data_IF_203882691566
#
_entry.id   IF_203882691566
#
_cell.length_a   1.000
_cell.length_b   1.000
_cell.length_c   1.000
_cell.angle_alpha   90.00
_cell.angle_beta   90.00
_cell.angle_gamma   90.00
#
_symmetry.space_group_name_H-M   'P 1'
#
loop_
_entity.id
_entity.type
_entity.pdbx_description
1 polymer ?
#
# COMPACT_ATOMS: atom_id res chain seq x y z
N UNK A 1 -18.22 -0.63 21.15
CA UNK A 1 -17.16 -0.91 20.68
C UNK A 1 -16.80 -0.67 19.49
N UNK A 2 -16.36 -1.05 19.22
CA UNK A 2 -16.04 -0.78 18.52
C UNK A 2 -14.83 -1.54 17.93
N UNK A 3 -14.38 -1.76 18.05
CA UNK A 3 -12.95 -1.92 17.96
C UNK A 3 -12.63 -2.71 16.81
N UNK A 4 -13.88 -3.25 16.12
CA UNK A 4 -13.90 -3.80 15.12
C UNK A 4 -13.51 -2.93 13.91
N UNK A 5 -13.87 -1.39 14.35
CA UNK A 5 -13.65 -0.66 12.86
C UNK A 5 -12.18 -0.53 12.47
N UNK A 6 -11.60 -1.29 13.11
CA UNK A 6 -10.31 -0.39 13.31
C UNK A 6 -9.43 -1.86 11.90
N UNK A 7 -10.33 -2.24 11.81
CA UNK A 7 -9.81 -3.20 9.79
C UNK A 7 -9.23 -2.30 9.38
N UNK A 8 -9.84 -1.03 9.21
CA UNK A 8 -10.11 -0.08 7.60
C UNK A 8 -9.25 0.81 8.35
N UNK A 9 -8.20 1.57 7.44
CA UNK A 9 -7.22 2.98 7.91
C UNK A 9 -7.34 3.69 6.89
N UNK A 10 -7.98 4.53 6.86
CA UNK A 10 -8.05 6.15 5.93
C UNK A 10 -7.01 6.49 5.74
N UNK A 11 -6.03 6.39 4.42
CA UNK A 11 -4.98 7.04 4.26
C UNK A 11 -4.46 8.23 2.89
N UNK A 12 -4.15 9.20 2.77
CA UNK A 12 -4.07 10.08 1.66
C UNK A 12 -2.98 9.59 0.57
N UNK A 13 -2.98 9.36 -0.76
CA UNK A 13 -1.65 9.39 -1.21
C UNK A 13 -1.23 10.55 -1.75
N UNK A 14 -0.57 11.83 -2.02
CA UNK A 14 -0.04 12.91 -2.48
C UNK A 14 0.68 12.15 -3.50
N UNK A 15 0.49 12.91 -4.92
CA UNK A 15 1.69 12.75 -6.07
C UNK A 15 1.65 14.21 -6.42
N UNK A 16 3.00 14.68 -6.09
CA UNK A 16 3.93 15.58 -6.45
C UNK A 16 2.64 17.45 -6.85
N UNK A 17 1.65 17.02 -4.97
CA UNK A 17 0.76 18.60 -4.83
C UNK A 17 -0.02 18.54 -6.33
N UNK A 18 -0.03 17.04 -7.07
CA UNK A 18 -1.23 17.28 -8.18
C UNK A 18 -2.26 16.43 -7.66
N UNK A 19 -2.05 14.99 -7.28
CA UNK A 19 -3.55 14.72 -7.17
C UNK A 19 -3.22 14.08 -5.35
N UNK A 20 -4.54 13.67 -4.85
CA UNK A 20 -4.62 13.17 -3.94
C UNK A 20 -5.91 12.26 -3.92
N UNK A 21 -5.41 10.81 -3.58
CA UNK A 21 -6.15 9.86 -3.35
C UNK A 21 -6.34 9.06 -2.49
N UNK A 22 -7.49 9.35 -2.19
CA UNK A 22 -8.36 8.84 -0.87
C UNK A 22 -7.85 7.16 -0.81
N UNK A 23 -7.34 6.41 -0.08
CA UNK A 23 -6.90 4.94 -0.19
C UNK A 23 -7.45 4.30 1.29
N UNK A 24 -7.61 2.98 1.59
CA UNK A 24 -7.70 2.23 2.50
C UNK A 24 -6.70 1.31 2.82
N UNK A 25 -6.06 0.76 3.81
CA UNK A 25 -5.28 -0.14 4.38
C UNK A 25 -6.23 -0.74 5.13
N UNK A 26 -6.14 -2.43 4.39
CA UNK A 26 -7.00 -3.59 5.05
C UNK A 26 -6.18 -3.90 6.23
N UNK A 27 -6.59 -3.77 7.37
CA UNK A 27 -5.61 -4.67 7.95
C UNK A 27 -5.57 -6.15 8.24
N UNK A 28 -6.92 -6.76 7.80
CA UNK A 28 -7.40 -8.13 8.33
C UNK A 28 -6.66 -8.73 7.09
N UNK A 29 -6.30 -8.04 6.25
CA UNK A 29 -5.97 -8.95 4.88
C UNK A 29 -3.80 -9.12 5.23
N UNK A 30 -3.43 -7.99 6.12
CA UNK A 30 -2.21 -8.30 6.21
C UNK A 30 -1.78 -7.16 7.41
N UNK A 31 -2.19 -7.81 8.77
CA UNK A 31 -2.05 -6.75 10.09
C UNK A 31 -0.60 -6.61 10.37
N UNK A 32 0.17 -7.06 9.94
CA UNK A 32 1.65 -7.05 10.13
C UNK A 32 1.89 -5.62 9.37
N UNK A 33 1.69 -6.06 8.14
CA UNK A 33 2.44 -5.15 7.39
C UNK A 33 1.65 -3.85 7.51
N UNK A 34 0.47 -3.83 7.36
CA UNK A 34 -0.32 -2.72 7.97
C UNK A 34 -0.32 -2.16 9.14
N UNK A 35 0.16 -2.62 10.20
CA UNK A 35 0.63 -2.31 11.59
C UNK A 35 2.27 -1.55 11.14
N UNK A 36 2.92 -1.83 10.11
CA UNK A 36 4.35 -1.01 9.85
C UNK A 36 3.85 0.24 8.91
N UNK A 37 3.12 -0.07 8.25
CA UNK A 37 3.43 1.05 7.26
C UNK A 37 2.40 2.58 8.19
N UNK A 38 1.70 2.07 8.77
CA UNK A 38 0.86 2.32 9.46
C UNK A 38 1.76 3.94 10.66
N UNK A 39 2.73 3.30 11.43
CA UNK A 39 3.51 3.74 12.62
C UNK A 39 4.58 4.63 12.18
N UNK A 40 4.94 4.36 10.64
CA UNK A 40 6.36 5.09 9.36
C UNK A 40 5.47 5.78 8.89
N UNK A 41 4.19 6.24 8.96
CA UNK A 41 3.68 7.41 8.35
C UNK A 41 3.92 8.95 8.99
N UNK A 42 3.98 9.99 8.44
CA UNK A 42 3.83 10.10 6.19
C UNK A 42 5.20 9.44 6.08
N UNK A 43 4.38 8.56 4.78
CA UNK A 43 6.10 8.46 3.93
C UNK A 43 6.17 8.94 2.65
N UNK A 44 7.28 9.13 2.62
CA UNK A 44 7.84 9.92 1.03
C UNK A 44 8.62 9.11 0.27
N UNK A 45 8.58 9.16 -0.99
CA UNK A 45 9.78 9.04 -1.58
C UNK A 45 9.14 9.02 -3.61
N UNK A 46 10.53 8.81 -4.20
CA UNK A 46 10.17 8.49 -5.84
C UNK A 46 9.59 7.52 -5.89
N UNK A 47 8.30 7.99 -7.28
CA UNK A 47 7.20 7.18 -7.49
C UNK A 47 8.32 6.55 -9.09
N UNK A 48 7.69 5.44 -9.19
CA UNK A 48 8.36 4.88 -10.36
C UNK A 48 7.36 4.18 -11.09
N UNK A 49 7.39 3.51 -12.38
CA UNK A 49 6.76 2.83 -12.78
C UNK A 49 6.71 1.19 -12.89
N UNK A 50 6.18 0.28 -12.92
CA UNK A 50 6.73 -0.93 -13.27
C UNK A 50 5.55 -1.59 -14.65
N UNK A 51 6.01 -1.06 -15.66
CA UNK A 51 4.96 -1.72 -16.62
C UNK A 51 4.05 -0.15 -16.62
N UNK A 52 2.97 -0.87 -16.99
CA UNK A 52 1.87 0.42 -17.09
C UNK A 52 0.83 0.65 -16.33
N UNK A 53 0.90 -0.46 -15.50
CA UNK A 53 -0.01 -0.92 -14.84
C UNK A 53 0.27 -0.63 -13.11
N UNK A 54 1.59 -0.52 -12.51
CA UNK A 54 1.94 -0.56 -11.40
C UNK A 54 2.68 1.04 -11.08
N UNK A 55 2.52 1.65 -10.51
CA UNK A 55 2.69 2.49 -9.86
C UNK A 55 3.25 2.14 -8.47
N UNK A 56 4.99 2.63 -8.25
CA UNK A 56 5.68 2.00 -6.74
C UNK A 56 6.46 2.89 -6.09
N UNK A 57 7.10 3.30 -4.86
CA UNK A 57 7.76 3.70 -4.61
C UNK A 57 8.29 3.31 -3.33
N UNK A 58 9.60 2.93 -2.81
CA UNK A 58 11.11 2.22 -2.16
C UNK A 58 10.77 3.01 -0.43
N UNK A 59 10.26 1.82 0.38
CA UNK A 59 10.36 2.40 1.55
C UNK A 59 11.29 1.70 2.37
N UNK A 60 11.91 2.01 3.43
CA UNK A 60 12.53 1.69 4.99
C UNK A 60 11.72 0.55 5.60
N UNK A 61 10.66 0.18 5.17
CA UNK A 61 9.96 -0.67 6.11
C UNK A 61 10.76 -2.17 5.35
N UNK A 62 11.07 -2.92 6.73
CA UNK A 62 11.35 -4.02 5.93
C UNK A 62 10.44 -5.41 7.40
N UNK A 63 9.44 -6.04 6.49
CA UNK A 63 8.45 -7.00 6.95
C UNK A 63 8.52 -8.16 5.95
N UNK A 64 8.17 -9.04 6.33
CA UNK A 64 7.91 -10.06 6.05
C UNK A 64 6.89 -10.56 4.97
N UNK A 65 6.11 -11.88 4.03
CA UNK A 65 5.33 -11.90 3.28
C UNK A 65 4.22 -12.35 4.58
N UNK A 66 3.13 -11.95 5.03
CA UNK A 66 1.97 -12.36 5.86
C UNK A 66 1.09 -13.38 4.63
N UNK A 67 0.53 -12.53 3.65
CA UNK A 67 0.22 -13.21 2.45
C UNK A 67 0.32 -12.71 1.38
N UNK A 68 0.56 -13.91 0.68
CA UNK A 68 0.89 -13.85 -0.62
C UNK A 68 -0.21 -13.52 -1.96
N UNK A 69 -0.50 -12.52 -2.39
CA UNK A 69 -1.70 -12.60 -3.81
C UNK A 69 -0.75 -12.47 -5.32
N UNK A 70 -1.60 -12.45 -6.38
CA UNK A 70 -1.35 -12.56 -7.50
C UNK A 70 -2.38 -11.88 -8.13
N UNK A 71 -3.58 -11.54 -7.73
CA UNK A 71 -4.67 -11.16 -8.18
C UNK A 71 -4.54 -9.65 -7.57
N UNK A 72 -5.08 -8.40 -8.47
CA UNK A 72 -4.72 -7.46 -7.81
C UNK A 72 -5.47 -6.59 -8.88
N UNK A 73 -6.63 -5.49 -8.35
CA UNK A 73 -7.75 -4.83 -9.06
C UNK A 73 -7.05 -3.45 -8.99
N UNK A 74 -7.75 -2.68 -9.83
CA UNK A 74 -7.37 -0.96 -9.85
C UNK A 74 -7.72 -0.42 -8.80
N UNK A 75 -6.89 0.31 -8.08
CA UNK A 75 -6.94 0.97 -6.60
C UNK A 75 -6.46 0.18 -5.93
N UNK A 76 -5.76 -1.02 -5.79
CA UNK A 76 -5.54 -1.87 -5.20
C UNK A 76 -3.91 -1.35 -4.28
N UNK A 77 -3.91 -1.22 -3.23
CA UNK A 77 -2.26 -1.13 -2.63
C UNK A 77 -1.24 -2.25 -2.17
N UNK A 78 -0.39 -2.92 -2.46
CA UNK A 78 0.18 -3.94 -2.09
C UNK A 78 1.79 -3.39 -1.70
N UNK A 79 2.04 -4.17 -0.78
CA UNK A 79 3.32 -3.95 -0.48
C UNK A 79 4.32 -5.39 -0.64
N UNK A 80 6.16 -5.25 -1.06
CA UNK A 80 6.72 -5.85 -1.79
C UNK A 80 7.60 -6.46 -0.74
N UNK A 81 7.67 -7.29 0.04
CA UNK A 81 8.74 -7.21 1.22
C UNK A 81 9.81 -7.27 0.93
N UNK A 82 10.39 -7.77 -0.39
CA UNK A 82 11.79 -7.77 -1.42
C UNK A 82 12.65 -6.98 -0.92
N UNK A 83 11.73 -5.96 -1.68
CA UNK A 83 12.55 -4.58 -2.15
C UNK A 83 11.75 -3.38 -0.75
N UNK A 84 10.97 -4.07 -0.20
CA UNK A 84 10.08 -2.67 1.24
C UNK A 84 9.69 -1.42 0.20
N UNK A 85 8.42 -1.77 -1.62
CA UNK A 85 8.34 -1.06 -1.89
C UNK A 85 7.05 -0.75 -1.97
N UNK A 86 6.00 0.27 -1.87
CA UNK A 86 4.50 0.15 -1.52
C UNK A 86 4.40 0.32 -3.28
N UNK A 87 3.01 -0.65 -3.64
CA UNK A 87 2.78 -0.75 -5.26
C UNK A 87 1.31 -0.09 -5.29
N UNK A 88 0.95 1.14 -6.04
CA UNK A 88 -0.35 1.22 -6.22
C UNK A 88 -1.07 0.48 -7.74
N UNK A 89 -1.80 -0.11 -7.50
CA UNK A 89 -2.14 -0.88 -8.82
C UNK A 89 -3.19 0.17 -9.58
N UNK A 90 -3.17 0.58 -11.04
CA UNK A 90 -3.68 1.29 -11.65
C UNK A 90 -4.78 0.22 -12.74
N UNK A 91 -4.29 -0.65 -12.99
CA UNK A 91 -5.60 -1.51 -13.91
C UNK A 91 -5.35 -2.83 -13.12
N UNK A 92 -6.51 -3.31 -13.29
CA UNK A 92 -6.69 -5.18 -12.87
C UNK A 92 -5.33 -5.71 -13.63
N UNK A 93 -4.82 -6.47 -12.76
CA UNK A 93 -3.52 -7.71 -12.57
C UNK A 93 -3.95 -9.30 -12.20
N UNK A 94 -4.11 -9.75 -13.29
CA UNK A 94 -4.20 -11.59 -12.88
C UNK A 94 -2.95 -11.93 -13.18
#
# INVERSE_FOLDING_TARGET
MQSGTVSRIDIILEINDKARIACQLKRHLSPLTVGLITRMLPLSGNAHYMGKSILYFETKINSGIERKRTDFKKGDIAFLPAEGCICLYLNDVF
#
